data_IF_933614983557
#
_entry.id   IF_933614983557
#
_cell.length_a   1.000
_cell.length_b   1.000
_cell.length_c   1.000
_cell.angle_alpha   90.00
_cell.angle_beta   90.00
_cell.angle_gamma   90.00
#
_symmetry.space_group_name_H-M   'P 1'
#
loop_
_entity.id
_entity.type
_entity.pdbx_description
1 polymer ?
#
# COMPACT_ATOMS: atom_id res chain seq x y z
N UNK A 1 1.86 -9.19 -2.22
CA UNK A 1 0.43 -8.26 -2.46
C UNK A 1 0.85 -7.34 -3.07
N UNK A 2 1.22 -6.33 -4.06
CA UNK A 2 1.03 -4.92 -4.11
C UNK A 2 0.05 -4.72 -4.94
N UNK A 3 -0.26 -3.38 -4.80
CA UNK A 3 -1.32 -2.52 -5.74
C UNK A 3 -0.49 -1.56 -6.95
N UNK A 4 -0.48 -2.23 -8.31
CA UNK A 4 -0.07 -1.40 -9.52
C UNK A 4 -0.84 -0.06 -9.71
N UNK A 5 0.19 1.15 -10.06
CA UNK A 5 -1.47 2.20 -10.21
C UNK A 5 -0.50 3.05 -10.67
N UNK A 6 -0.72 3.89 -12.00
CA UNK A 6 -0.67 5.31 -12.44
C UNK A 6 -0.61 6.48 -11.42
N UNK A 7 0.16 7.14 -10.64
CA UNK A 7 -0.16 8.06 -9.57
C UNK A 7 0.17 9.57 -10.36
N UNK A 8 -0.79 10.63 -10.03
CA UNK A 8 -0.44 11.74 -10.49
C UNK A 8 0.09 12.56 -9.17
N UNK A 9 1.01 12.94 -9.12
CA UNK A 9 1.92 14.00 -8.67
C UNK A 9 2.34 15.13 -9.23
N UNK A 10 1.88 16.00 -8.49
CA UNK A 10 1.34 17.96 -8.95
C UNK A 10 1.75 17.91 -10.64
N UNK A 11 0.95 17.41 -11.33
CA UNK A 11 0.84 17.18 -12.75
C UNK A 11 1.53 16.51 -13.53
N UNK A 12 2.08 15.74 -12.81
CA UNK A 12 3.16 14.43 -13.55
C UNK A 12 2.23 13.22 -13.30
N UNK A 13 2.24 12.33 -14.20
CA UNK A 13 1.61 11.09 -13.82
C UNK A 13 2.88 10.46 -14.09
N UNK A 14 3.35 9.62 -12.83
CA UNK A 14 4.15 8.37 -12.71
C UNK A 14 3.62 7.10 -13.15
N UNK A 15 4.27 6.50 -14.23
CA UNK A 15 3.35 5.33 -14.80
C UNK A 15 4.01 3.62 -13.93
N UNK A 16 3.34 2.91 -13.38
CA UNK A 16 4.09 1.72 -13.27
C UNK A 16 4.38 1.72 -11.72
N UNK A 17 4.11 2.63 -10.97
CA UNK A 17 3.82 3.11 -9.19
C UNK A 17 3.00 1.17 -9.12
N UNK A 18 4.15 0.92 -7.54
CA UNK A 18 3.34 0.02 -6.66
C UNK A 18 3.39 0.58 -5.36
N UNK A 19 2.00 0.27 -4.64
CA UNK A 19 1.86 0.67 -3.59
C UNK A 19 2.66 -0.81 -2.04
N UNK A 20 3.32 -0.28 -1.49
CA UNK A 20 3.69 -0.86 -0.43
C UNK A 20 3.33 -1.31 0.97
N UNK A 21 2.71 -1.91 1.57
CA UNK A 21 2.29 -2.00 2.89
C UNK A 21 3.62 -1.57 3.69
N UNK A 22 3.80 -1.06 4.12
CA UNK A 22 4.91 -1.43 5.01
C UNK A 22 4.16 -1.52 6.82
N UNK A 23 3.11 -1.10 7.18
CA UNK A 23 2.30 -1.41 8.73
C UNK A 23 1.39 -1.78 8.74
N UNK A 24 0.36 -2.33 9.65
CA UNK A 24 -1.25 -2.38 9.63
C UNK A 24 -0.92 -2.48 11.06
N UNK A 25 -1.86 -1.36 11.67
CA UNK A 25 -2.26 -1.57 13.34
C UNK A 25 -3.91 -1.70 13.41
N UNK A 26 -4.47 -2.12 14.43
CA UNK A 26 -5.67 -2.17 14.54
C UNK A 26 -5.64 -1.80 16.19
N UNK A 27 -6.42 -0.10 16.12
CA UNK A 27 -6.24 0.70 16.92
C UNK A 27 -7.43 1.26 17.56
N UNK A 28 -7.78 1.23 18.64
CA UNK A 28 -8.91 1.68 19.06
C UNK A 28 -8.63 2.86 20.77
N UNK A 29 -8.92 4.13 20.82
CA UNK A 29 -8.32 5.00 21.47
C UNK A 29 -8.85 5.07 22.60
N UNK A 30 -10.25 4.56 23.27
CA UNK A 30 -10.71 4.48 24.40
C UNK A 30 -11.32 3.18 24.59
N UNK A 31 -12.22 3.07 25.54
CA UNK A 31 -13.66 2.06 25.54
C UNK A 31 -14.76 2.05 24.63
N UNK A 32 -14.79 3.76 24.62
CA UNK A 32 -15.92 4.18 23.87
C UNK A 32 -15.93 4.60 22.06
N UNK A 33 -14.47 4.38 22.06
CA UNK A 33 -14.31 4.89 20.67
C UNK A 33 -14.39 3.38 19.70
N UNK A 34 -14.67 3.55 18.60
CA UNK A 34 -14.74 2.59 17.35
C UNK A 34 -12.92 2.23 16.95
N UNK A 35 -13.07 1.05 16.43
CA UNK A 35 -11.84 0.26 16.12
C UNK A 35 -11.66 0.79 14.86
N UNK A 36 -10.30 0.98 14.51
CA UNK A 36 -9.33 1.81 13.32
C UNK A 36 -8.15 0.91 12.96
N UNK A 37 -8.39 0.77 11.75
CA UNK A 37 -7.20 0.55 10.83
C UNK A 37 -6.18 1.05 10.69
N UNK A 38 -4.98 1.58 10.69
CA UNK A 38 -4.07 2.42 10.19
C UNK A 38 -2.99 1.44 9.38
N UNK A 39 -2.92 1.93 8.19
CA UNK A 39 -1.91 1.35 7.27
C UNK A 39 -1.32 2.38 6.80
N UNK A 40 0.42 1.98 6.99
CA UNK A 40 1.33 3.03 6.36
C UNK A 40 1.65 2.23 5.46
N UNK A 41 1.50 2.77 3.97
CA UNK A 41 2.49 2.70 3.15
C UNK A 41 3.08 3.40 2.63
N UNK A 42 4.10 2.93 1.60
CA UNK A 42 5.32 3.64 0.46
C UNK A 42 4.88 3.29 -0.76
N UNK A 43 4.92 4.00 -1.35
CA UNK A 43 4.43 4.30 -3.09
C UNK A 43 6.33 4.29 -3.72
N UNK A 44 6.34 2.96 -4.57
CA UNK A 44 7.74 3.16 -5.63
C UNK A 44 7.05 3.73 -6.96
N UNK A 45 7.80 3.96 -7.68
CA UNK A 45 8.20 4.08 -9.06
C UNK A 45 8.53 2.51 -9.90
N UNK A 46 8.85 2.25 -10.93
CA UNK A 46 9.15 1.36 -11.78
C UNK A 46 8.93 0.19 -11.17
N UNK A 47 7.91 -0.48 -11.04
CA UNK A 47 7.34 -1.89 -10.67
C UNK A 47 7.93 -3.12 -11.57
N UNK A 48 8.55 -2.54 -12.71
CA UNK A 48 8.96 -3.58 -13.60
C UNK A 48 10.81 -4.16 -13.07
N UNK A 49 11.15 -3.12 -12.92
CA UNK A 49 12.27 -3.04 -11.58
C UNK A 49 12.39 -3.70 -10.27
N UNK A 50 11.51 -3.67 -9.93
CA UNK A 50 11.27 -4.51 -9.05
C UNK A 50 10.97 -6.26 -9.42
N UNK A 51 10.34 -6.59 -10.43
CA UNK A 51 10.28 -7.76 -10.80
C UNK A 51 11.58 -8.53 -11.98
N UNK A 52 12.46 -7.21 -12.00
CA UNK A 52 13.91 -7.61 -13.27
C UNK A 52 14.56 -8.41 -11.82
N UNK A 53 14.84 -9.55 -12.21
CA UNK A 53 15.69 -10.79 -11.69
C UNK A 53 16.83 -10.46 -12.81
N UNK A 54 17.94 -9.41 -11.84
CA UNK A 54 19.34 -9.16 -12.44
C UNK A 54 19.82 -10.65 -12.81
N UNK A 55 20.19 -10.87 -13.65
CA UNK A 55 20.79 -12.20 -14.40
C UNK A 55 22.11 -12.50 -13.34
N UNK A 56 22.14 -13.18 -12.87
CA UNK A 56 22.71 -13.83 -11.68
C UNK A 56 22.75 -13.50 -10.11
N UNK A 57 21.69 -12.78 -9.48
CA UNK A 57 21.13 -12.38 -8.39
C UNK A 57 19.84 -12.72 -7.76
N UNK A 58 19.61 -13.73 -6.48
CA UNK A 58 18.47 -14.34 -6.60
C UNK A 58 18.13 -13.60 -5.83
N UNK A 59 18.34 -12.09 -5.59
CA UNK A 59 17.70 -10.65 -5.09
C UNK A 59 16.54 -10.02 -5.92
N UNK A 60 15.27 -10.51 -5.81
CA UNK A 60 14.68 -9.98 -6.67
C UNK A 60 14.35 -8.23 -5.69
N UNK A 61 14.70 -7.25 -6.43
CA UNK A 61 14.25 -5.61 -6.24
C UNK A 61 14.52 -4.97 -5.61
N UNK A 62 16.00 -4.64 -6.05
CA UNK A 62 16.71 -3.57 -5.70
C UNK A 62 16.42 -2.31 -6.75
N UNK A 63 15.74 -2.21 -7.72
CA UNK A 63 15.76 -1.00 -8.85
C UNK A 63 14.40 -0.17 -8.95
N UNK A 64 13.57 -0.26 -7.82
CA UNK A 64 12.18 0.36 -7.70
C UNK A 64 13.24 1.55 -6.96
N UNK A 65 12.67 2.60 -7.30
CA UNK A 65 12.56 4.37 -6.60
C UNK A 65 11.90 4.59 -5.74
N UNK A 66 11.47 4.64 -4.87
CA UNK A 66 10.42 5.12 -3.29
C UNK A 66 10.37 6.43 -3.96
N UNK A 67 9.15 6.89 -3.73
CA UNK A 67 8.55 8.18 -4.46
C UNK A 67 8.43 9.20 -2.71
N UNK A 68 9.43 10.20 -2.98
CA UNK A 68 9.30 10.51 -1.10
C UNK A 68 8.41 10.97 -1.15
N UNK A 69 7.69 11.53 -1.55
CA UNK A 69 6.16 12.29 -1.35
C UNK A 69 4.78 11.40 -0.84
N UNK A 70 5.34 10.02 -1.11
CA UNK A 70 4.50 8.96 -0.73
C UNK A 70 5.27 7.95 -0.09
N UNK A 71 6.45 8.43 0.75
CA UNK A 71 6.65 7.34 1.56
C UNK A 71 6.04 7.39 3.24
N UNK A 72 5.56 6.57 4.19
CA UNK A 72 5.31 6.95 4.90
C UNK A 72 3.45 7.32 5.14
N UNK A 73 2.96 7.03 3.82
CA UNK A 73 1.71 7.91 4.16
C UNK A 73 0.80 6.88 4.94
N UNK A 74 -0.38 7.72 5.77
CA UNK A 74 -0.91 6.72 6.90
C UNK A 74 -2.45 6.91 6.18
N UNK A 75 -2.97 5.87 6.05
CA UNK A 75 -4.73 5.86 6.01
C UNK A 75 -5.17 5.27 6.98
N UNK A 76 -6.13 5.70 7.34
CA UNK A 76 -7.06 5.57 8.64
C UNK A 76 -8.83 4.85 7.99
N UNK A 77 -8.74 3.61 8.24
CA UNK A 77 -9.64 2.84 8.08
C UNK A 77 -10.90 2.48 9.26
N UNK A 78 -12.29 2.12 9.12
CA UNK A 78 -13.30 1.91 9.73
C UNK A 78 -13.04 0.42 9.80
N UNK A 79 -12.41 -0.29 11.24
CA UNK A 79 -12.17 -1.43 11.01
C UNK A 79 -13.06 -1.87 12.33
N UNK A 80 -13.94 -3.28 12.71
CA UNK A 80 -14.46 -3.98 13.07
C UNK A 80 -14.29 -5.02 13.53
N UNK A 81 -13.36 -5.48 14.64
CA UNK A 81 -12.72 -6.70 15.22
C UNK A 81 -13.62 -7.73 15.20
N UNK A 82 -14.96 -7.83 15.87
CA UNK A 82 -15.90 -8.80 15.81
C UNK A 82 -16.30 -9.23 14.37
N UNK A 83 -16.67 -8.48 13.19
CA UNK A 83 -16.55 -8.49 12.01
C UNK A 83 -15.78 -8.74 10.98
N UNK A 84 -14.54 -7.94 11.24
CA UNK A 84 -13.52 -8.54 9.96
C UNK A 84 -12.11 -9.08 10.65
N UNK A 85 -12.70 -10.63 11.18
CA UNK A 85 -11.64 -11.25 11.35
C UNK A 85 -10.10 -12.05 10.11
N UNK A 86 -9.11 -11.54 10.80
CA UNK A 86 -8.27 -12.63 9.28
C UNK A 86 -7.60 -12.04 9.53
N UNK A 87 -6.36 -11.87 8.25
CA UNK A 87 -5.16 -11.20 7.61
C UNK A 87 -5.40 -9.91 7.71
N UNK A 88 -5.05 -8.99 8.83
CA UNK A 88 -5.01 -7.48 8.47
C UNK A 88 -4.28 -6.74 7.40
N UNK A 89 -3.52 -7.16 7.26
CA UNK A 89 -2.61 -6.87 5.61
C UNK A 89 -3.00 -7.56 4.63
N UNK A 90 -3.91 -8.39 4.63
CA UNK A 90 -5.00 -8.65 2.99
C UNK A 90 -6.12 -7.66 3.36
N UNK A 91 -6.71 -7.57 4.95
CA UNK A 91 -8.08 -6.53 4.57
C UNK A 91 -7.53 -4.81 4.08
N UNK A 92 -6.37 -4.61 4.76
CA UNK A 92 -5.73 -3.33 4.11
C UNK A 92 -5.24 -3.61 3.39
N UNK A 93 -5.15 -4.61 2.08
CA UNK A 93 -5.58 -4.13 0.55
C UNK A 93 -6.70 -4.05 0.34
N UNK A 94 -7.58 -4.49 0.60
CA UNK A 94 -8.54 -4.73 -0.08
C UNK A 94 -9.62 -3.23 0.85
N UNK A 95 -9.23 -2.85 1.61
CA UNK A 95 -9.88 -1.27 2.08
C UNK A 95 -8.87 -0.33 0.90
N UNK A 96 -7.90 -0.28 1.06
CA UNK A 96 -6.73 0.25 0.31
C UNK A 96 -7.39 0.52 -1.37
N UNK A 97 -7.27 -0.21 -1.99
CA UNK A 97 -8.31 -0.94 -3.60
C UNK A 97 -9.50 0.24 -3.44
N UNK A 98 -10.10 0.01 -2.33
CA UNK A 98 -11.33 0.98 -2.57
C UNK A 98 -11.20 2.25 -2.29
N UNK A 99 -9.82 2.60 -1.68
CA UNK A 99 -9.66 4.30 -0.97
C UNK A 99 -9.70 5.03 -2.57
N UNK A 100 -9.94 6.00 -2.83
CA UNK A 100 -10.16 7.24 -4.04
C UNK A 100 -8.71 7.36 -4.57
N UNK A 101 -7.65 7.27 -3.71
CA UNK A 101 -5.93 7.78 -4.18
C UNK A 101 -5.59 6.39 -4.72
N UNK A 102 -6.49 5.25 -4.62
CA UNK A 102 -5.77 3.66 -5.25
C UNK A 102 -6.90 3.01 -6.13
N UNK A 103 -7.96 4.08 -6.36
CA UNK A 103 -9.44 3.81 -7.10
C UNK A 103 -8.76 3.13 -8.59
N UNK A 104 -8.80 2.32 -8.88
CA UNK A 104 -8.34 1.69 -10.57
C UNK A 104 -7.24 1.06 -10.00
N UNK A 105 -6.52 0.65 -9.13
CA UNK A 105 -5.34 -0.20 -9.25
C UNK A 105 -5.35 -1.55 -9.64
N UNK A 106 -4.85 -1.84 -9.82
CA UNK A 106 -4.47 -3.45 -10.42
C UNK A 106 -3.25 -4.13 -9.16
N UNK A 107 -4.06 -5.95 -8.51
CA UNK A 107 -3.40 -6.47 -8.44
C UNK A 107 -2.54 -6.86 -8.88
N UNK A 108 -0.92 -7.07 -8.28
CA UNK A 108 0.43 -7.43 -8.97
C UNK A 108 1.26 -7.96 -7.75
#
# INVERSE_FOLDING_TARGET
MALQKNIDTKGITLSNCYVRINSVEADRQNEDSDWSLKVVVSVYKDAAARNAKESGSNVVGSGATLLPVHKGVEFKFPYDPESEQGDLIALAYDKLKTHEDFSGASDV
#
